data_IF_803312249974
#
_entry.id   IF_803312249974
#
_cell.length_a   1.000
_cell.length_b   1.000
_cell.length_c   1.000
_cell.angle_alpha   90.00
_cell.angle_beta   90.00
_cell.angle_gamma   90.00
#
_symmetry.space_group_name_H-M   'P 1'
#
loop_
_entity.id
_entity.type
_entity.pdbx_description
1 polymer ?
#
# COMPACT_ATOMS: atom_id res chain seq x y z
N UNK A 1 -27.58 15.47 4.93
CA UNK A 1 -28.15 14.15 4.73
C UNK A 1 -26.95 13.30 4.75
N UNK A 2 -25.83 13.23 6.05
CA UNK A 2 -24.78 12.49 6.28
C UNK A 2 -24.80 10.65 6.34
N UNK A 3 -24.49 9.87 5.85
CA UNK A 3 -24.79 8.68 6.21
C UNK A 3 -23.29 8.36 6.50
N UNK A 4 -22.47 8.05 7.38
CA UNK A 4 -20.97 8.10 7.49
C UNK A 4 -20.69 6.95 6.98
N UNK A 5 -19.79 6.85 5.96
CA UNK A 5 -19.15 5.94 5.31
C UNK A 5 -18.03 4.78 6.54
N UNK A 6 -18.41 3.37 6.31
CA UNK A 6 -17.55 2.74 6.92
C UNK A 6 -15.89 2.84 7.08
N UNK A 7 -15.16 3.92 8.03
CA UNK A 7 -13.53 3.91 7.81
C UNK A 7 -13.07 2.84 7.67
N UNK A 8 -11.99 2.96 7.03
CA UNK A 8 -10.69 1.36 6.91
C UNK A 8 -10.38 1.28 8.56
N UNK A 9 -10.12 0.49 8.86
CA UNK A 9 -9.74 0.36 10.38
C UNK A 9 -10.41 0.32 11.93
N UNK A 10 -12.10 0.64 11.58
CA UNK A 10 -13.32 0.55 12.25
C UNK A 10 -13.60 -1.18 12.29
N UNK A 11 -13.70 -1.89 13.46
CA UNK A 11 -14.22 -2.98 13.89
C UNK A 11 -15.52 -2.51 13.93
N UNK A 12 -16.41 -3.49 13.06
CA UNK A 12 -17.93 -3.75 13.23
C UNK A 12 -17.68 -4.82 13.77
N UNK A 13 -19.15 -4.63 15.28
CA UNK A 13 -19.42 -5.43 16.00
C UNK A 13 -20.13 -6.60 15.61
N UNK A 14 -20.83 -6.52 14.55
CA UNK A 14 -21.88 -7.04 14.04
C UNK A 14 -22.11 -8.46 13.27
N UNK A 15 -20.79 -8.44 13.13
CA UNK A 15 -20.40 -10.11 12.23
C UNK A 15 -19.98 -10.72 12.80
N UNK A 16 -20.04 -12.23 13.22
CA UNK A 16 -19.35 -13.21 13.72
C UNK A 16 -18.57 -13.71 12.43
N UNK A 17 -16.70 -13.65 13.26
CA UNK A 17 -15.72 -14.04 12.24
C UNK A 17 -16.18 -15.71 11.37
N UNK A 18 -15.77 -15.36 9.95
CA UNK A 18 -16.14 -17.12 9.75
C UNK A 18 -14.93 -17.33 8.40
N UNK A 19 -14.41 -18.41 8.64
CA UNK A 19 -13.19 -18.60 7.61
C UNK A 19 -11.86 -18.18 8.09
N UNK A 20 -11.15 -17.58 7.00
CA UNK A 20 -9.83 -17.10 7.30
C UNK A 20 -10.38 -15.78 8.50
N UNK A 21 -11.25 -15.16 8.38
CA UNK A 21 -11.40 -14.14 9.57
C UNK A 21 -11.23 -14.30 10.83
N UNK A 22 -11.71 -15.95 11.15
CA UNK A 22 -12.08 -16.38 12.27
C UNK A 22 -10.41 -16.55 13.00
N UNK A 23 -9.35 -16.33 11.88
CA UNK A 23 -8.35 -16.53 12.99
C UNK A 23 -7.61 -15.60 12.94
N UNK A 24 -8.22 -13.77 12.66
CA UNK A 24 -7.86 -12.80 13.13
C UNK A 24 -8.51 -11.82 13.82
N UNK A 25 -9.51 -11.57 13.55
CA UNK A 25 -10.25 -10.71 14.11
C UNK A 25 -10.77 -10.81 15.22
N UNK A 26 -11.32 -11.87 15.74
CA UNK A 26 -10.73 -12.35 17.37
C UNK A 26 -9.49 -11.66 17.79
N UNK A 27 -8.37 -11.25 17.12
CA UNK A 27 -7.18 -11.27 17.81
C UNK A 27 -7.46 -9.30 17.82
N UNK A 28 -7.93 -9.28 17.05
CA UNK A 28 -7.75 -7.41 17.04
C UNK A 28 -7.19 -7.05 15.36
N UNK A 29 -6.98 -7.55 14.32
CA UNK A 29 -6.40 -7.44 13.48
C UNK A 29 -7.28 -7.13 12.16
N UNK A 30 -7.39 -6.34 12.27
CA UNK A 30 -8.98 -5.60 11.70
C UNK A 30 -8.34 -4.97 10.26
N UNK A 31 -7.19 -4.18 10.19
CA UNK A 31 -6.54 -3.70 9.21
C UNK A 31 -5.53 -4.28 8.26
N UNK A 32 -5.57 -3.97 7.04
CA UNK A 32 -4.10 -4.58 6.17
C UNK A 32 -2.76 -4.26 7.14
N UNK A 33 -2.93 -2.92 7.40
CA UNK A 33 -1.05 -2.74 8.35
C UNK A 33 -0.70 -3.51 9.33
N UNK A 34 -1.96 -3.77 10.21
CA UNK A 34 -2.12 -4.63 11.35
C UNK A 34 -1.02 -6.39 10.52
N UNK A 35 -1.73 -6.59 9.62
CA UNK A 35 -1.40 -7.86 9.13
C UNK A 35 -0.26 -7.68 8.66
N UNK A 36 0.42 -6.73 8.15
CA UNK A 36 1.24 -6.70 7.12
C UNK A 36 2.58 -6.69 8.43
N UNK A 37 2.39 -5.93 9.59
CA UNK A 37 3.04 -5.52 10.60
C UNK A 37 3.49 -6.91 11.49
N UNK A 38 2.66 -7.79 11.29
CA UNK A 38 2.98 -9.03 11.88
C UNK A 38 4.45 -9.54 10.82
N UNK A 39 4.09 -10.01 9.73
CA UNK A 39 4.98 -9.95 8.42
C UNK A 39 6.65 -9.46 8.51
N UNK A 40 6.19 -8.34 8.68
CA UNK A 40 7.78 -7.31 9.05
C UNK A 40 7.95 -7.26 10.27
N UNK A 41 7.70 -7.73 11.06
CA UNK A 41 8.55 -7.98 12.42
C UNK A 41 9.24 -9.37 12.54
N UNK A 42 8.43 -10.25 12.01
CA UNK A 42 9.27 -11.54 11.52
C UNK A 42 10.78 -11.17 10.77
N UNK A 43 10.04 -10.35 9.44
CA UNK A 43 11.11 -10.22 8.53
C UNK A 43 12.32 -9.26 9.96
N UNK A 44 12.42 -8.66 10.23
CA UNK A 44 13.14 -7.48 11.07
C UNK A 44 13.57 -9.03 12.25
N UNK A 45 12.81 -10.08 12.82
CA UNK A 45 13.87 -10.52 13.76
C UNK A 45 14.46 -11.91 12.82
N UNK A 46 14.48 -11.92 11.39
CA UNK A 46 15.00 -13.01 10.78
C UNK A 46 16.29 -12.52 10.04
N UNK A 47 16.06 -11.66 9.93
CA UNK A 47 17.37 -10.63 9.30
C UNK A 47 17.79 -9.22 9.31
N UNK A 48 17.40 -8.85 10.58
CA UNK A 48 17.90 -8.16 11.01
C UNK A 48 17.66 -6.22 10.28
N UNK A 49 16.69 -6.84 10.03
CA UNK A 49 16.18 -5.27 8.94
C UNK A 49 15.35 -4.06 10.28
N UNK A 50 15.43 -3.11 9.80
CA UNK A 50 14.97 -1.92 10.99
C UNK A 50 14.17 -0.95 10.00
N UNK A 51 13.06 -0.29 10.86
CA UNK A 51 12.14 0.51 10.22
C UNK A 51 12.80 1.52 9.38
N UNK A 52 14.25 2.10 9.38
CA UNK A 52 14.61 2.94 8.25
C UNK A 52 15.20 2.31 6.61
N UNK A 53 15.06 0.95 6.99
CA UNK A 53 14.95 0.08 5.38
C UNK A 53 13.68 0.39 4.66
N UNK A 54 12.50 0.14 5.28
CA UNK A 54 11.29 0.36 4.98
C UNK A 54 11.21 1.55 4.40
N UNK A 55 11.65 2.35 5.43
CA UNK A 55 11.81 4.34 5.04
C UNK A 55 12.35 4.77 3.84
N UNK A 56 13.03 3.84 3.46
CA UNK A 56 13.96 4.20 1.81
C UNK A 56 13.42 3.36 1.50
N UNK A 57 12.59 2.71 1.64
CA UNK A 57 11.26 1.90 0.13
C UNK A 57 10.45 3.40 0.05
N UNK A 58 9.79 3.54 0.98
CA UNK A 58 9.08 4.98 1.31
C UNK A 58 9.78 6.42 0.53
N UNK A 59 10.74 6.57 0.76
CA UNK A 59 11.41 7.96 0.24
C UNK A 59 11.64 7.51 -1.20
N UNK A 60 11.79 6.43 -1.79
CA UNK A 60 11.87 6.38 -3.22
C UNK A 60 10.97 6.49 -3.75
N UNK A 61 9.69 5.44 -3.25
CA UNK A 61 8.19 5.95 -3.93
C UNK A 61 8.02 7.09 -3.68
N UNK A 62 8.12 8.03 -2.94
CA UNK A 62 7.83 9.62 -2.95
C UNK A 62 8.38 10.14 -3.97
N UNK A 63 10.07 10.06 -4.15
CA UNK A 63 10.81 10.61 -5.09
C UNK A 63 10.02 10.19 -6.01
N UNK A 64 9.69 8.94 -6.61
CA UNK A 64 9.33 9.15 -8.11
C UNK A 64 7.97 9.18 -8.10
N UNK A 65 6.87 9.71 -7.82
CA UNK A 65 6.31 10.00 -7.36
C UNK A 65 6.17 11.92 -7.91
N UNK A 66 7.10 12.52 -6.99
CA UNK A 66 7.49 13.69 -7.24
C UNK A 66 8.03 14.13 -8.87
N UNK A 67 8.25 13.23 -9.29
CA UNK A 67 8.69 13.15 -11.08
C UNK A 67 7.10 13.11 -11.83
N UNK A 68 6.55 12.69 -11.21
CA UNK A 68 5.15 12.77 -11.92
C UNK A 68 3.93 13.93 -11.33
N UNK A 69 3.35 14.63 -12.25
CA UNK A 69 2.56 15.68 -12.36
C UNK A 69 1.25 14.89 -11.50
N UNK A 70 0.55 13.60 -11.73
CA UNK A 70 -0.67 13.49 -12.17
C UNK A 70 -0.42 12.51 -10.54
N UNK A 71 0.43 12.49 -9.85
CA UNK A 71 0.35 11.29 -8.53
C UNK A 71 -0.07 12.38 -7.78
N UNK A 72 -0.78 11.96 -6.44
CA UNK A 72 -1.60 12.28 -5.46
C UNK A 72 -0.50 13.06 -4.59
N UNK A 73 0.79 12.64 -4.55
CA UNK A 73 1.56 13.74 -4.01
C UNK A 73 2.70 13.61 -4.74
N UNK A 74 2.39 14.82 -5.65
CA UNK A 74 3.40 15.38 -6.51
C UNK A 74 3.58 16.63 -5.75
N UNK A 75 4.29 17.20 -5.46
CA UNK A 75 5.17 18.46 -5.23
C UNK A 75 5.70 18.30 -3.02
N UNK A 76 5.21 17.13 -2.95
CA UNK A 76 5.17 16.80 -1.19
C UNK A 76 6.72 15.88 -1.15
N UNK A 77 7.98 16.27 -1.19
CA UNK A 77 8.85 15.51 -1.36
C UNK A 77 8.93 15.22 0.22
N UNK A 78 10.02 13.68 0.15
CA UNK A 78 9.67 13.59 2.00
C UNK A 78 11.38 12.80 2.21
N UNK A 79 11.91 13.08 3.32
CA UNK A 79 13.45 12.74 3.36
C UNK A 79 13.20 11.39 4.31
N UNK A 80 14.38 10.66 4.59
CA UNK A 80 14.36 9.54 5.40
C UNK A 80 13.88 9.86 7.26
N UNK A 81 14.59 11.03 7.59
CA UNK A 81 14.26 11.81 8.76
C UNK A 81 12.80 12.02 9.51
N UNK A 82 12.27 12.56 8.22
CA UNK A 82 10.55 12.78 8.09
C UNK A 82 9.88 11.41 8.15
N UNK A 83 10.20 10.26 7.29
CA UNK A 83 9.81 8.88 7.48
C UNK A 83 10.03 8.35 9.40
N UNK A 84 11.15 8.60 9.70
CA UNK A 84 11.37 7.98 10.85
C UNK A 84 10.79 9.08 12.17
N UNK A 85 10.50 9.98 11.89
CA UNK A 85 9.74 10.86 13.14
C UNK A 85 8.12 10.87 12.25
N UNK A 86 7.69 10.49 11.71
CA UNK A 86 6.32 10.20 11.31
C UNK A 86 5.63 9.49 12.50
N UNK A 87 4.32 9.54 13.14
CA UNK A 87 3.50 8.23 13.73
C UNK A 87 3.68 7.31 13.48
N UNK A 88 3.86 6.14 14.49
CA UNK A 88 3.34 4.96 14.65
C UNK A 88 2.62 4.32 14.57
N UNK A 89 1.88 3.88 13.57
CA UNK A 89 0.64 3.40 13.11
C UNK A 89 -0.03 2.33 13.75
N UNK A 90 0.78 1.22 13.93
CA UNK A 90 0.97 -0.52 14.32
C UNK A 90 2.45 -0.58 14.18
N UNK A 91 3.06 -0.68 15.64
CA UNK A 91 4.46 -1.15 15.46
C UNK A 91 4.66 -2.83 14.68
N UNK A 92 5.87 -2.59 13.29
CA UNK A 92 6.92 -1.48 13.18
C UNK A 92 6.72 -0.33 12.08
N UNK A 93 5.30 -0.37 11.75
CA UNK A 93 5.15 0.17 10.46
C UNK A 93 4.44 1.76 11.20
N UNK A 94 5.08 2.58 10.42
CA UNK A 94 4.86 4.33 10.26
C UNK A 94 3.75 4.56 9.40
N UNK A 95 3.88 6.07 9.79
CA UNK A 95 2.24 6.50 8.95
C UNK A 95 2.87 6.62 7.39
N UNK A 96 4.43 6.82 7.12
CA UNK A 96 5.06 6.61 5.45
C UNK A 96 5.22 5.55 5.31
N UNK A 97 4.62 4.61 5.76
CA UNK A 97 4.94 2.84 5.61
C UNK A 97 3.87 2.42 4.83
N UNK A 98 2.40 3.30 5.17
CA UNK A 98 1.04 3.10 4.62
C UNK A 98 1.00 4.12 3.67
N UNK A 99 0.29 3.22 2.45
CA UNK A 99 -0.05 4.16 1.34
C UNK A 99 -1.45 4.53 1.86
N UNK A 100 -2.01 5.94 0.86
CA UNK A 100 -2.79 6.87 0.99
C UNK A 100 -3.86 5.87 0.40
N UNK A 101 -5.05 5.61 0.61
CA UNK A 101 -6.19 5.62 -0.12
C UNK A 101 -6.26 6.78 -1.23
N UNK A 102 -6.79 6.35 -2.30
CA UNK A 102 -7.15 7.06 -3.40
C UNK A 102 -7.92 6.88 -4.47
N UNK A 103 -8.75 7.53 -4.82
CA UNK A 103 -10.29 7.31 -5.72
C UNK A 103 -9.38 7.51 -7.42
N UNK A 104 -9.61 6.51 -7.94
CA UNK A 104 -8.88 6.67 -9.03
C UNK A 104 -9.57 5.70 -10.29
N UNK A 105 -9.21 5.67 -11.55
CA UNK A 105 -9.17 4.37 -12.43
C UNK A 105 -8.36 4.59 -13.35
N UNK A 106 -8.05 3.09 -14.10
CA UNK A 106 -7.05 2.60 -14.83
C UNK A 106 -7.81 2.16 -15.55
N UNK A 107 -7.35 2.03 -16.77
CA UNK A 107 -7.65 0.43 -17.85
C UNK A 107 -6.34 0.07 -18.79
N UNK A 108 -6.54 -1.23 -19.46
CA UNK A 108 -5.40 -1.55 -19.98
C UNK A 108 -6.01 -2.46 -21.09
N UNK A 109 -5.61 -2.29 -22.14
CA UNK A 109 -6.16 -3.19 -23.83
C UNK A 109 -5.38 -4.11 -24.11
N UNK A 110 -5.56 -5.04 -23.84
CA UNK A 110 -4.59 -6.59 -24.07
C UNK A 110 -5.74 -7.23 -25.50
N UNK A 111 -4.71 -7.21 -26.39
CA UNK A 111 -5.19 -8.20 -27.71
C UNK A 111 -4.14 -9.11 -28.20
N UNK A 112 -3.89 -9.96 -29.57
CA UNK A 112 -3.07 -10.60 -29.71
C UNK A 112 -1.76 -10.33 -30.44
N UNK A 113 -0.59 -10.44 -30.27
CA UNK A 113 0.45 -9.57 -30.56
C UNK A 113 0.73 -9.43 -32.10
N UNK A 114 0.23 -9.74 -33.15
CA UNK A 114 0.12 -9.54 -34.21
C UNK A 114 -0.52 -8.55 -34.17
N UNK A 115 -2.09 -8.65 -33.69
CA UNK A 115 -3.28 -7.39 -33.76
C UNK A 115 -2.04 -6.09 -33.38
N UNK A 116 -1.74 -6.09 -31.88
CA UNK A 116 -1.03 -4.79 -31.70
C UNK A 116 0.25 -4.41 -32.32
N UNK A 117 0.75 -5.31 -34.11
CA UNK A 117 1.72 -4.43 -34.53
C UNK A 117 0.56 -3.21 -35.47
N UNK A 118 -0.54 -3.35 -35.61
CA UNK A 118 -1.37 -2.54 -36.35
C UNK A 118 -2.20 -1.28 -35.67
N UNK A 119 -1.66 -0.61 -34.08
CA UNK A 119 -2.37 -0.48 -33.34
C UNK A 119 -1.39 1.32 -33.64
N UNK A 120 -1.50 2.18 -32.63
CA UNK A 120 -1.51 3.68 -32.28
C UNK A 120 -0.12 3.35 -31.84
N UNK A 121 0.07 2.90 -30.50
CA UNK A 121 1.26 2.85 -29.66
C UNK A 121 2.07 1.33 -29.96
N UNK A 122 3.49 1.42 -29.81
CA UNK A 122 4.43 0.71 -29.74
C UNK A 122 3.74 -0.28 -28.66
N UNK A 123 4.02 -1.97 -29.03
CA UNK A 123 3.37 -2.72 -28.04
C UNK A 123 4.28 -3.03 -26.99
N UNK A 124 3.46 -3.67 -25.62
CA UNK A 124 4.40 -4.20 -24.49
C UNK A 124 3.81 -5.55 -24.54
N UNK A 125 5.14 -6.16 -24.84
CA UNK A 125 4.92 -8.22 -24.72
C UNK A 125 4.44 -8.69 -23.78
N UNK A 126 3.74 -9.19 -23.69
CA UNK A 126 3.35 -10.04 -21.82
C UNK A 126 4.70 -11.53 -22.39
N UNK A 127 5.60 -11.97 -22.03
CA UNK A 127 6.13 -12.62 -22.30
C UNK A 127 6.03 -14.02 -20.84
N UNK A 128 5.76 -15.27 -21.53
CA UNK A 128 5.84 -16.73 -20.45
C UNK A 128 7.57 -16.82 -19.78
#
# INVERSE_FOLDING_TARGET
SGRGTLRFGQASTAAGAAGAASYAAPYGLFSPAQMVALAAQRHMHLYGTESKHFGEVAVACRHHANLNPDATMYRYPMTIEDHQNSRMITTPLRLYDCCLETDGGAAVVVTKSDRARDLRQPPVYIAS
#
